data_IF_264458813295
#
_entry.id   IF_264458813295
#
_cell.length_a   1.000
_cell.length_b   1.000
_cell.length_c   1.000
_cell.angle_alpha   90.00
_cell.angle_beta   90.00
_cell.angle_gamma   90.00
#
_symmetry.space_group_name_H-M   'P 1'
#
loop_
_entity.id
_entity.type
_entity.pdbx_description
1 polymer ?
#
# COMPACT_ATOMS: atom_id res chain seq x y z
N UNK A 1 17.23 36.26 -12.82
CA UNK A 1 17.03 35.33 -11.90
C UNK A 1 15.95 34.83 -12.40
N UNK A 2 15.09 33.64 -12.65
CA UNK A 2 14.26 33.13 -12.82
C UNK A 2 12.99 32.93 -11.76
N UNK A 3 11.86 33.69 -11.72
CA UNK A 3 10.89 33.29 -10.91
C UNK A 3 10.36 31.87 -10.77
N UNK A 4 9.95 31.60 -9.54
CA UNK A 4 9.57 30.16 -9.76
C UNK A 4 8.05 30.37 -9.86
N UNK A 5 7.32 29.40 -10.76
CA UNK A 5 6.13 28.99 -11.63
C UNK A 5 5.34 28.47 -10.88
N UNK A 6 6.17 27.38 -10.12
CA UNK A 6 5.11 25.77 -9.69
C UNK A 6 6.05 25.31 -8.40
N UNK A 7 5.42 24.37 -7.78
CA UNK A 7 5.50 23.64 -6.93
C UNK A 7 5.06 22.52 -6.99
N UNK A 8 6.08 21.05 -7.13
CA UNK A 8 5.71 19.79 -7.22
C UNK A 8 5.80 18.97 -5.50
N UNK A 9 5.10 18.66 -5.00
CA UNK A 9 4.92 17.60 -3.97
C UNK A 9 5.21 16.57 -3.91
N UNK A 10 5.98 15.58 -3.51
CA UNK A 10 5.44 13.97 -2.79
C UNK A 10 4.47 14.06 -1.91
N UNK A 11 3.92 13.16 -2.02
CA UNK A 11 2.92 12.78 -1.18
C UNK A 11 2.76 11.93 0.02
N UNK A 12 3.64 10.84 0.22
CA UNK A 12 4.01 10.37 1.69
C UNK A 12 5.24 11.41 2.07
N UNK A 13 5.20 11.24 3.63
CA UNK A 13 5.73 12.00 4.55
C UNK A 13 5.90 13.47 4.26
N UNK A 14 4.88 13.81 2.94
CA UNK A 14 5.27 15.62 2.36
C UNK A 14 3.53 16.03 3.24
N UNK A 15 2.78 15.18 1.95
CA UNK A 15 1.23 16.10 2.24
C UNK A 15 0.57 15.28 3.39
N UNK A 16 0.95 13.99 3.06
CA UNK A 16 0.13 13.31 4.25
C UNK A 16 1.57 12.62 4.46
N UNK A 17 1.27 11.92 6.21
CA UNK A 17 1.70 10.63 6.82
C UNK A 17 2.42 9.67 6.36
N UNK A 18 3.62 9.24 6.62
CA UNK A 18 3.66 7.67 6.01
C UNK A 18 2.96 6.83 6.87
N UNK A 19 1.37 5.76 6.42
CA UNK A 19 1.23 5.20 6.66
C UNK A 19 1.41 3.63 6.67
N UNK A 20 1.21 2.55 7.36
CA UNK A 20 1.86 1.71 7.75
C UNK A 20 0.73 0.41 8.13
N UNK A 21 0.31 -0.26 7.45
CA UNK A 21 -0.64 -1.58 7.31
C UNK A 21 -0.40 -2.48 6.78
N UNK A 22 0.91 -3.26 7.18
CA UNK A 22 1.43 -4.18 7.69
C UNK A 22 1.04 -5.36 8.46
N UNK A 23 0.25 -4.92 9.55
CA UNK A 23 0.11 -6.06 10.56
C UNK A 23 -1.13 -6.46 10.34
N UNK A 24 -2.11 -5.38 9.86
CA UNK A 24 -3.39 -5.82 9.80
C UNK A 24 -3.42 -6.28 8.44
N UNK A 25 -2.85 -6.28 7.39
CA UNK A 25 -2.62 -6.92 5.79
C UNK A 25 -2.54 -8.35 6.08
N UNK A 26 -1.21 -8.79 7.43
CA UNK A 26 -0.88 -10.09 8.16
C UNK A 26 -2.36 -10.32 8.66
N UNK A 27 -2.84 -9.91 9.30
CA UNK A 27 -4.08 -10.53 10.05
C UNK A 27 -5.12 -10.80 9.32
N UNK A 28 -5.21 -9.87 8.67
CA UNK A 28 -6.46 -10.55 7.34
C UNK A 28 -6.38 -12.18 6.70
N UNK A 29 -4.65 -12.02 6.42
CA UNK A 29 -4.16 -13.25 5.36
C UNK A 29 -4.59 -14.41 6.37
N UNK A 30 -3.74 -14.39 7.82
CA UNK A 30 -3.86 -14.97 8.66
C UNK A 30 -5.66 -15.66 9.22
N UNK A 31 -6.26 -14.77 9.28
CA UNK A 31 -7.53 -15.15 9.37
C UNK A 31 -7.75 -15.58 8.16
N UNK A 32 -8.11 -15.29 6.99
CA UNK A 32 -8.31 -16.41 5.43
C UNK A 32 -7.85 -18.04 5.38
N UNK A 33 -6.58 -17.95 6.19
CA UNK A 33 -5.77 -19.07 5.88
C UNK A 33 -6.52 -20.00 7.43
N UNK A 34 -6.60 -19.52 8.06
CA UNK A 34 -7.20 -20.27 9.40
C UNK A 34 -8.59 -20.32 9.14
N UNK A 35 -9.99 -19.99 8.73
CA UNK A 35 -10.98 -20.23 7.92
C UNK A 35 -10.87 -21.49 7.02
N UNK A 36 -9.85 -21.93 6.26
CA UNK A 36 -9.80 -22.77 4.90
C UNK A 36 -9.43 -23.59 5.66
N UNK A 37 -8.98 -24.04 6.87
CA UNK A 37 -8.00 -25.06 7.88
C UNK A 37 -6.37 -24.77 7.45
N UNK A 38 -6.18 -23.95 7.03
CA UNK A 38 -4.75 -23.92 6.21
C UNK A 38 -3.92 -22.66 7.02
N UNK A 39 -3.74 -23.47 8.37
CA UNK A 39 -3.11 -21.93 9.34
C UNK A 39 -1.47 -21.66 9.55
N UNK A 40 -1.07 -20.75 9.49
CA UNK A 40 0.33 -20.54 9.24
C UNK A 40 0.89 -20.01 10.20
N UNK A 41 2.31 -20.17 11.11
CA UNK A 41 2.81 -19.18 12.13
C UNK A 41 3.20 -17.97 12.10
N UNK A 42 3.66 -16.76 13.09
CA UNK A 42 3.80 -15.43 12.36
C UNK A 42 4.82 -15.20 11.78
N UNK A 43 5.81 -15.99 11.55
CA UNK A 43 7.18 -15.99 11.33
C UNK A 43 7.12 -16.43 9.68
N UNK A 44 6.64 -17.05 9.20
CA UNK A 44 6.13 -17.78 7.95
C UNK A 44 4.96 -16.91 7.47
N UNK A 45 4.24 -16.23 8.22
CA UNK A 45 3.19 -14.89 7.78
C UNK A 45 3.89 -13.86 7.24
N UNK A 46 4.94 -13.31 8.31
CA UNK A 46 5.73 -12.39 8.21
C UNK A 46 6.78 -12.49 6.72
N UNK A 47 7.01 -13.46 6.37
CA UNK A 47 8.38 -14.27 5.71
C UNK A 47 7.39 -14.04 4.07
N UNK A 48 6.32 -14.71 3.96
CA UNK A 48 5.43 -14.10 3.06
C UNK A 48 5.03 -12.64 2.16
N UNK A 49 4.80 -11.64 3.63
CA UNK A 49 4.61 -10.44 3.69
C UNK A 49 5.81 -9.74 2.88
N UNK A 50 7.02 -9.72 3.41
CA UNK A 50 8.46 -9.19 3.18
C UNK A 50 8.88 -10.07 1.66
N UNK A 51 8.45 -11.45 1.64
CA UNK A 51 8.53 -12.08 -0.57
C UNK A 51 7.46 -10.97 -1.46
N UNK A 52 6.09 -10.77 -1.18
CA UNK A 52 5.20 -10.02 -1.81
C UNK A 52 6.18 -8.72 -1.84
N UNK A 53 6.71 -8.37 -0.87
CA UNK A 53 7.20 -6.67 -0.88
C UNK A 53 8.43 -6.87 -1.97
N UNK A 54 8.97 -7.59 -1.73
CA UNK A 54 10.13 -7.83 -3.08
C UNK A 54 9.38 -8.26 -4.45
N UNK A 55 8.44 -9.10 -4.74
CA UNK A 55 7.93 -8.75 -6.37
C UNK A 55 7.76 -7.61 -6.63
N UNK A 56 6.69 -6.51 -5.47
CA UNK A 56 6.26 -5.35 -5.99
C UNK A 56 7.61 -4.47 -5.88
N UNK A 57 8.77 -4.45 -4.95
CA UNK A 57 10.04 -3.49 -5.65
C UNK A 57 10.61 -4.03 -6.74
N UNK A 58 10.74 -5.51 -7.20
CA UNK A 58 10.81 -5.84 -8.59
C UNK A 58 10.52 -5.03 -10.23
N UNK A 59 8.59 -5.38 -9.64
CA UNK A 59 7.92 -4.50 -11.14
C UNK A 59 8.30 -2.99 -11.06
N UNK A 60 8.29 -2.57 -9.71
CA UNK A 60 8.15 -1.45 -9.90
C UNK A 60 9.73 -0.92 -10.52
N UNK A 61 11.16 -1.45 -10.14
CA UNK A 61 12.29 -1.52 -10.55
C UNK A 61 12.34 -1.61 -12.31
N UNK A 62 11.96 -2.68 -12.57
CA UNK A 62 12.11 -3.36 -13.73
C UNK A 62 11.41 -2.87 -14.41
N UNK A 63 9.73 -2.38 -14.66
CA UNK A 63 8.80 -2.46 -15.38
C UNK A 63 8.17 -0.96 -14.90
N UNK A 64 8.68 -0.54 -14.06
CA UNK A 64 8.05 1.22 -13.70
C UNK A 64 6.27 1.00 -13.38
N UNK A 65 6.10 -0.35 -12.84
CA UNK A 65 4.34 -0.02 -12.46
C UNK A 65 4.46 -0.60 -11.36
N UNK A 66 3.44 -0.47 -10.43
CA UNK A 66 2.45 -1.12 -9.70
C UNK A 66 2.23 -2.64 -9.95
N UNK A 67 1.81 -3.55 -9.07
CA UNK A 67 1.43 -4.77 -8.96
C UNK A 67 -0.18 -4.84 -8.86
N UNK A 68 -0.67 -5.40 -9.04
CA UNK A 68 -2.20 -5.51 -8.61
C UNK A 68 -2.48 -6.52 -7.13
N UNK A 69 -3.15 -5.93 -6.56
CA UNK A 69 -3.43 -7.07 -5.25
C UNK A 69 -3.81 -8.52 -5.62
N UNK A 70 -4.37 -8.69 -6.15
CA UNK A 70 -4.62 -10.24 -7.26
C UNK A 70 -3.33 -10.80 -7.54
N UNK A 71 -2.69 -9.93 -8.21
CA UNK A 71 -1.13 -10.70 -8.53
C UNK A 71 -0.47 -10.70 -7.10
N UNK A 72 -0.52 -9.70 -6.24
CA UNK A 72 0.26 -9.28 -4.55
C UNK A 72 -0.05 -11.13 -3.75
N UNK A 73 -1.61 -11.24 -4.05
CA UNK A 73 -1.98 -12.34 -3.17
C UNK A 73 -1.58 -13.39 -4.23
N UNK A 74 -1.34 -13.91 -4.88
CA UNK A 74 -1.33 -15.31 -5.77
C UNK A 74 0.44 -14.99 -5.45
N UNK A 75 0.88 -14.69 -5.73
CA UNK A 75 2.46 -14.74 -5.38
C UNK A 75 2.82 -15.20 -3.89
N UNK A 76 2.16 -14.54 -2.76
CA UNK A 76 2.35 -14.61 -1.29
C UNK A 76 1.47 -15.85 -1.07
N UNK A 77 0.57 -16.42 -1.83
CA UNK A 77 -0.30 -17.71 -1.01
C UNK A 77 0.80 -19.48 -1.68
N UNK A 78 1.23 -18.95 -2.72
CA UNK A 78 2.19 -19.73 -3.57
C UNK A 78 3.47 -19.66 -3.11
N UNK A 79 4.14 -18.80 -2.08
CA UNK A 79 5.31 -18.96 -1.45
C UNK A 79 4.96 -19.69 -0.12
N UNK A 80 3.52 -19.35 0.62
CA UNK A 80 3.15 -20.47 2.04
C UNK A 80 3.06 -21.71 1.02
N UNK A 81 2.70 -21.95 -0.20
CA UNK A 81 2.34 -23.08 -0.54
C UNK A 81 1.13 -23.76 0.17
N UNK A 82 -0.05 -22.42 -0.23
CA UNK A 82 -1.41 -22.43 0.69
C UNK A 82 -2.67 -21.78 -0.40
N UNK A 83 -3.77 -22.56 -0.76
CA UNK A 83 -4.61 -22.32 -1.89
C UNK A 83 -5.82 -22.40 -0.82
N UNK A 84 -6.67 -20.78 -1.53
CA UNK A 84 -7.64 -20.47 -1.26
C UNK A 84 -8.61 -20.73 -1.77
N UNK A 85 -9.97 -21.01 -1.60
CA UNK A 85 -11.06 -21.17 -3.22
C UNK A 85 -11.26 -19.83 -3.65
N UNK A 86 -11.57 -19.30 -4.99
CA UNK A 86 -12.32 -18.52 -5.48
C UNK A 86 -13.55 -17.37 -5.04
N UNK A 87 -14.10 -17.99 -4.09
CA UNK A 87 -15.08 -16.83 -3.25
C UNK A 87 -14.10 -16.37 -2.07
N UNK A 88 -13.33 -17.17 -1.77
CA UNK A 88 -12.08 -16.62 -0.31
C UNK A 88 -11.38 -15.44 -1.14
N UNK A 89 -10.59 -15.74 -1.78
CA UNK A 89 -9.64 -14.81 -3.13
C UNK A 89 -10.50 -14.02 -2.98
N UNK A 90 -11.89 -13.93 -3.74
CA UNK A 90 -12.33 -12.43 -4.20
C UNK A 90 -12.85 -11.60 -2.69
N UNK A 91 -13.03 -12.60 -2.05
CA UNK A 91 -13.58 -11.54 -0.60
C UNK A 91 -12.55 -11.06 0.10
N UNK A 92 -11.45 -11.02 0.06
CA UNK A 92 -9.48 -11.15 0.88
C UNK A 92 -9.33 -10.17 -0.05
N UNK A 93 -9.25 -10.20 -1.38
CA UNK A 93 -8.70 -8.64 -2.24
C UNK A 93 -8.84 -7.86 -1.59
N UNK A 94 -10.23 -7.27 -1.83
CA UNK A 94 -10.59 -5.94 -1.68
C UNK A 94 -10.34 -5.11 -0.46
N UNK A 95 -10.82 -6.69 0.94
CA UNK A 95 -10.37 -6.08 2.12
C UNK A 95 -8.89 -5.51 2.40
N UNK A 96 -7.72 -5.99 1.82
CA UNK A 96 -6.52 -6.02 1.37
C UNK A 96 -6.25 -4.72 0.60
N UNK A 97 -6.99 -3.89 -0.28
CA UNK A 97 -6.63 -3.06 -1.02
C UNK A 97 -7.25 -1.84 -0.37
N UNK A 98 -8.40 -2.21 0.38
CA UNK A 98 -9.26 -0.85 1.17
C UNK A 98 -8.28 -0.63 2.36
N UNK A 99 -7.56 -1.39 2.75
CA UNK A 99 -6.89 -1.53 4.30
C UNK A 99 -6.74 0.04 4.63
N UNK A 100 -6.36 1.31 3.65
CA UNK A 100 -6.09 2.58 4.33
C UNK A 100 -7.07 2.84 4.40
N UNK A 101 -8.45 2.55 4.11
CA UNK A 101 -9.83 3.36 4.29
C UNK A 101 -10.55 2.97 5.76
N UNK A 102 -9.87 1.80 6.21
CA UNK A 102 -10.84 1.18 7.29
C UNK A 102 -9.96 1.13 8.28
N UNK A 103 -8.27 1.15 8.44
CA UNK A 103 -7.27 1.19 9.56
C UNK A 103 -6.24 1.69 9.01
N UNK A 104 -5.13 2.74 9.74
CA UNK A 104 -4.21 3.02 9.11
C UNK A 104 -4.46 4.64 8.35
N UNK A 105 -5.62 4.51 8.27
CA UNK A 105 -6.15 6.32 7.56
C UNK A 105 -4.75 6.97 7.11
N UNK A 106 -4.02 7.70 6.61
CA UNK A 106 -2.99 8.71 6.41
C UNK A 106 -3.81 9.78 6.63
N UNK A 107 -3.07 10.42 7.74
CA UNK A 107 -3.34 11.82 8.20
C UNK A 107 -2.44 12.93 7.53
N UNK A 108 -2.96 13.95 7.18
CA UNK A 108 -2.19 15.15 6.66
C UNK A 108 -1.16 15.76 8.11
N UNK A 109 0.25 15.70 6.81
CA UNK A 109 1.40 16.64 8.23
C UNK A 109 0.94 17.79 8.07
N UNK A 110 1.17 18.09 9.70
CA UNK A 110 0.75 19.04 10.31
C UNK A 110 1.14 20.30 9.48
N UNK A 111 0.29 21.13 9.62
CA UNK A 111 0.14 22.62 8.96
C UNK A 111 -0.03 22.57 7.64
N UNK A 112 0.32 21.36 6.80
CA UNK A 112 -0.16 20.88 5.13
C UNK A 112 -1.35 21.70 4.84
N UNK A 113 -2.67 21.61 5.52
CA UNK A 113 -3.98 22.30 5.12
C UNK A 113 -4.28 24.07 5.48
N UNK A 114 -2.90 24.10 5.83
CA UNK A 114 -2.88 26.06 5.90
C UNK A 114 -2.04 26.94 4.85
N UNK A 115 -0.76 25.29 5.05
CA UNK A 115 0.06 25.83 3.56
C UNK A 115 -0.44 25.75 2.25
N UNK A 116 -1.45 25.00 2.05
CA UNK A 116 -1.22 24.51 0.67
C UNK A 116 -2.09 25.53 0.17
N UNK A 117 -3.19 26.17 0.43
CA UNK A 117 -3.74 26.52 -0.11
C UNK A 117 -3.33 28.40 0.08
N UNK A 118 -2.57 28.78 0.88
CA UNK A 118 -1.85 29.88 0.68
C UNK A 118 -0.82 29.60 -0.47
N UNK A 119 -0.31 28.54 -0.71
CA UNK A 119 0.78 28.52 -1.77
C UNK A 119 -0.02 28.40 -3.46
N UNK A 120 -0.99 27.80 -3.43
CA UNK A 120 -2.09 27.38 -4.43
C UNK A 120 -2.40 29.29 -5.05
N UNK A 121 -2.56 29.97 -3.98
CA UNK A 121 -2.47 31.47 -4.76
C UNK A 121 -1.58 32.19 -5.14
N UNK A 122 -0.07 31.52 -5.26
CA UNK A 122 0.59 32.19 -5.73
C UNK A 122 1.58 31.35 -6.89
N UNK A 123 1.47 29.95 -7.05
CA UNK A 123 2.05 29.12 -7.38
C UNK A 123 1.32 27.82 -8.28
N UNK A 124 1.56 27.39 -9.37
CA UNK A 124 0.83 26.31 -9.97
C UNK A 124 0.76 25.16 -9.09
N UNK A 125 0.56 24.19 -8.57
CA UNK A 125 0.71 22.94 -7.35
C UNK A 125 0.49 21.59 -8.10
N UNK A 126 1.19 20.82 -8.06
CA UNK A 126 1.47 19.28 -8.43
C UNK A 126 1.75 18.16 -7.98
N UNK A 127 1.33 16.96 -8.02
CA UNK A 127 2.02 16.04 -7.34
C UNK A 127 2.84 15.12 -8.04
N UNK A 128 3.82 15.12 -7.72
CA UNK A 128 4.97 13.73 -7.51
C UNK A 128 5.17 12.85 -7.24
N UNK A 129 4.48 11.91 -7.13
CA UNK A 129 4.78 10.71 -5.92
C UNK A 129 4.43 9.44 -6.80
N UNK A 130 5.12 8.08 -5.84
CA UNK A 130 5.45 6.95 -5.99
C UNK A 130 4.28 6.25 -5.29
N UNK A 131 2.86 6.97 -5.71
CA UNK A 131 1.33 6.52 -4.61
C UNK A 131 0.73 5.13 -6.04
N UNK A 132 0.86 4.30 -5.27
CA UNK A 132 0.13 2.66 -5.75
C UNK A 132 -0.33 1.74 -4.98
#
# INVERSE_FOLDING_TARGET
MARLRALTFDFWGTLYQNAWVERERIALLAQALQCHEQPRDTESLLAAHRYGWSIHERYWREERRSISIQLWLDEVLAFLGADLPPDARADLCPRIEEIYLHSGAPQPVAGVTDVIPRLADRYRLGLISDVG
#
